data_IF_639585390586
#
_entry.id   IF_639585390586
#
_cell.length_a   1.000
_cell.length_b   1.000
_cell.length_c   1.000
_cell.angle_alpha   90.00
_cell.angle_beta   90.00
_cell.angle_gamma   90.00
#
_symmetry.space_group_name_H-M   'P 1'
#
loop_
_entity.id
_entity.type
_entity.pdbx_description
1 polymer ?
#
# COMPACT_ATOMS: atom_id res chain seq x y z
N UNK A 1 18.22 1.54 1.01
CA UNK A 1 16.42 1.69 1.21
C UNK A 1 15.88 1.29 0.31
N UNK A 2 14.93 1.01 0.45
CA UNK A 2 13.67 0.12 0.06
C UNK A 2 13.16 1.34 -1.17
N UNK A 3 12.72 1.28 -2.14
CA UNK A 3 12.02 2.21 -2.78
C UNK A 3 10.64 2.08 -3.52
N UNK A 4 9.57 1.83 -2.48
CA UNK A 4 8.49 1.48 -3.20
C UNK A 4 6.90 2.48 -3.39
N UNK A 5 6.11 2.06 -4.12
CA UNK A 5 4.86 2.53 -4.49
C UNK A 5 3.78 2.07 -3.84
N UNK A 6 2.68 2.21 -3.36
CA UNK A 6 1.61 1.60 -2.65
C UNK A 6 0.39 2.87 -2.91
N UNK A 7 -0.77 2.23 -2.88
CA UNK A 7 -1.77 2.51 -2.65
C UNK A 7 -2.72 2.58 -1.46
N UNK A 8 -2.52 4.23 -1.14
CA UNK A 8 -3.14 4.19 0.20
C UNK A 8 -5.05 4.66 0.02
N UNK A 9 -5.94 3.71 0.70
CA UNK A 9 -6.97 3.56 0.01
C UNK A 9 -7.88 3.76 1.99
N UNK A 10 -8.27 4.84 2.25
CA UNK A 10 -8.59 5.15 3.37
C UNK A 10 -10.39 5.32 3.10
N UNK A 11 -11.17 4.89 4.31
CA UNK A 11 -12.72 5.21 5.07
C UNK A 11 -13.08 5.17 6.11
N UNK A 12 -13.57 6.16 6.66
CA UNK A 12 -13.54 5.38 7.96
C UNK A 12 -12.74 5.10 9.33
N UNK A 13 -12.13 5.68 8.87
CA UNK A 13 -10.76 5.84 9.60
C UNK A 13 -10.35 4.00 9.78
N UNK A 14 -9.98 3.80 8.87
CA UNK A 14 -9.93 2.58 8.44
C UNK A 14 -9.16 2.32 7.19
N UNK A 15 -7.98 1.58 6.64
CA UNK A 15 -7.11 1.17 5.42
C UNK A 15 -7.31 0.06 5.04
N UNK A 16 -7.57 0.14 4.11
CA UNK A 16 -7.14 -0.71 3.18
C UNK A 16 -5.71 -1.83 3.16
N UNK A 17 -5.82 -2.84 3.41
CA UNK A 17 -4.51 -3.37 3.76
C UNK A 17 -4.58 -5.06 3.10
N UNK A 18 -2.93 -5.23 2.80
CA UNK A 18 -2.69 -6.70 2.31
C UNK A 18 -1.89 -7.04 2.99
N UNK A 19 -2.15 -9.01 2.99
CA UNK A 19 -1.43 -9.73 3.88
C UNK A 19 -0.18 -10.58 2.70
N UNK A 20 0.95 -10.15 2.71
CA UNK A 20 1.93 -11.40 1.78
C UNK A 20 2.87 -12.25 2.27
N UNK A 21 2.45 -13.11 2.13
CA UNK A 21 2.68 -14.69 2.26
C UNK A 21 2.75 -15.20 3.82
N UNK A 22 1.15 -15.17 3.94
CA UNK A 22 0.39 -15.29 5.59
C UNK A 22 1.74 -14.24 6.63
N UNK A 23 2.15 -13.50 6.27
CA UNK A 23 3.13 -12.50 7.19
C UNK A 23 2.13 -11.58 8.46
N UNK A 24 2.40 -11.81 9.53
CA UNK A 24 1.40 -11.18 10.58
C UNK A 24 1.47 -9.96 10.70
N UNK A 25 2.22 -9.40 9.75
CA UNK A 25 1.67 -7.50 9.41
C UNK A 25 1.12 -7.41 8.26
N UNK A 26 -0.11 -6.91 8.04
CA UNK A 26 -0.25 -5.59 6.76
C UNK A 26 0.77 -4.74 6.20
N UNK A 27 0.19 -4.51 4.71
CA UNK A 27 0.81 -3.36 3.87
C UNK A 27 -0.03 -3.03 3.44
N UNK A 28 0.34 -1.53 2.68
CA UNK A 28 -0.56 -0.89 2.06
C UNK A 28 -0.28 -1.55 0.61
N UNK A 29 -1.17 -2.17 -0.49
CA UNK A 29 -1.36 -2.57 -1.53
C UNK A 29 0.07 -1.58 -2.38
N UNK A 30 1.05 -2.87 -3.09
CA UNK A 30 1.93 -2.01 -3.64
C UNK A 30 2.97 -2.63 -3.33
N UNK A 31 4.69 -1.99 -4.37
CA UNK A 31 5.70 -3.05 -3.90
C UNK A 31 6.66 -1.99 -4.32
N UNK A 32 7.90 -2.76 -4.58
CA UNK A 32 9.17 -2.20 -5.05
C UNK A 32 8.63 -1.29 -6.60
N UNK A 33 9.44 -0.81 -6.74
CA UNK A 33 9.84 0.07 -8.09
C UNK A 33 10.70 -0.44 -8.98
N UNK A 34 10.40 -0.93 -10.19
CA UNK A 34 11.58 -1.57 -11.07
C UNK A 34 12.22 -0.58 -11.70
N UNK A 35 14.08 -0.84 -12.16
CA UNK A 35 14.12 -0.15 -13.29
C UNK A 35 13.24 0.49 -14.56
N UNK A 36 13.25 1.81 -14.49
CA UNK A 36 12.85 2.41 -15.47
C UNK A 36 11.58 2.64 -15.76
N UNK A 37 10.74 2.49 -14.53
CA UNK A 37 9.20 2.74 -13.93
C UNK A 37 9.52 3.87 -13.56
N UNK A 38 8.35 5.07 -14.15
CA UNK A 38 7.59 6.03 -12.92
C UNK A 38 7.28 5.77 -11.81
N UNK A 39 6.84 6.69 -10.58
CA UNK A 39 6.14 5.84 -9.67
C UNK A 39 4.71 5.61 -10.07
N UNK A 40 4.02 6.12 -11.13
CA UNK A 40 2.43 5.85 -11.58
C UNK A 40 2.72 4.49 -11.79
N UNK A 41 3.78 4.30 -13.08
CA UNK A 41 3.91 2.78 -13.58
C UNK A 41 4.01 1.58 -12.65
N UNK A 42 5.24 1.63 -11.71
CA UNK A 42 5.03 1.07 -10.82
C UNK A 42 3.74 0.41 -10.16
N UNK A 43 2.71 1.29 -9.50
CA UNK A 43 1.93 1.09 -9.03
C UNK A 43 0.71 0.16 -9.75
N UNK A 44 0.65 0.95 -11.26
CA UNK A 44 -0.36 0.42 -11.99
C UNK A 44 0.34 -1.25 -11.99
N UNK A 45 1.25 -1.74 -12.22
CA UNK A 45 1.80 -2.74 -12.33
C UNK A 45 1.63 -3.60 -11.11
N UNK A 46 1.93 -3.37 -10.28
CA UNK A 46 1.94 -3.70 -8.68
C UNK A 46 0.41 -4.06 -8.41
N UNK A 47 -0.37 -2.65 -8.66
CA UNK A 47 -1.67 -2.90 -8.79
C UNK A 47 -2.73 -4.56 -9.59
N UNK A 48 -1.74 -4.56 -10.63
CA UNK A 48 -2.79 -5.21 -11.64
C UNK A 48 -1.60 -6.98 -11.21
N UNK A 49 -0.63 -7.23 -10.63
CA UNK A 49 -0.53 -8.11 -10.12
C UNK A 49 -1.23 -9.21 -9.00
N UNK A 50 -1.11 -7.70 -8.40
CA UNK A 50 -1.43 -8.09 -6.71
C UNK A 50 -3.00 -8.33 -6.91
N UNK A 51 -4.19 -7.40 -7.31
CA UNK A 51 -5.54 -7.11 -7.21
C UNK A 51 -5.90 -7.47 -8.62
N UNK A 52 -5.50 -7.68 -9.15
CA UNK A 52 -6.10 -7.88 -10.91
C UNK A 52 -6.99 -6.56 -11.14
N UNK A 53 -6.36 -5.52 -10.43
CA UNK A 53 -6.69 -4.02 -10.80
C UNK A 53 -6.40 -3.19 -11.76
N UNK A 54 -6.78 -2.70 -13.04
CA UNK A 54 -6.47 -2.07 -13.51
C UNK A 54 -6.61 -0.40 -14.04
N UNK A 55 -5.54 0.14 -13.43
CA UNK A 55 -6.09 1.58 -13.88
C UNK A 55 -5.37 2.52 -14.55
N UNK A 56 -6.05 3.63 -15.10
CA UNK A 56 -5.42 4.22 -15.87
C UNK A 56 -4.06 5.35 -14.60
N UNK A 57 -3.46 6.02 -15.26
CA UNK A 57 -2.26 6.97 -15.09
C UNK A 57 -3.14 8.00 -14.41
N UNK A 58 -3.77 8.60 -14.92
CA UNK A 58 -5.06 9.64 -14.96
C UNK A 58 -6.21 9.40 -13.69
N UNK A 59 -6.15 8.02 -12.91
CA UNK A 59 -7.10 7.43 -12.04
C UNK A 59 -6.51 7.47 -10.54
N UNK A 60 -5.24 7.70 -10.57
CA UNK A 60 -4.15 7.84 -9.70
C UNK A 60 -3.58 8.95 -9.27
N UNK A 61 -3.88 9.15 -7.66
CA UNK A 61 -3.32 10.52 -7.42
C UNK A 61 -2.25 10.41 -6.02
N UNK A 62 -1.01 11.33 -6.67
CA UNK A 62 -0.09 11.25 -5.97
C UNK A 62 -0.52 12.12 -4.69
N UNK A 63 0.38 11.28 -3.35
CA UNK A 63 -0.05 11.88 -1.89
C UNK A 63 0.78 12.56 -1.84
N UNK A 64 1.58 11.83 -1.59
CA UNK A 64 3.16 12.38 -0.99
C UNK A 64 4.55 10.69 -0.39
N UNK A 65 5.39 11.43 0.23
CA UNK A 65 6.59 10.47 0.21
C UNK A 65 6.61 10.24 2.03
N UNK A 66 6.80 8.84 2.51
CA UNK A 66 7.44 9.51 3.83
C UNK A 66 8.80 7.69 3.64
N UNK A 67 9.59 7.95 5.18
CA UNK A 67 10.04 6.76 5.18
C UNK A 67 10.44 5.97 6.45
N UNK A 68 10.05 5.06 6.72
CA UNK A 68 9.65 4.01 7.90
C UNK A 68 10.82 2.93 7.71
N UNK A 69 10.35 2.50 8.89
CA UNK A 69 11.07 0.70 8.96
C UNK A 69 10.46 -0.10 8.21
N UNK A 70 11.15 -1.02 7.39
CA UNK A 70 10.70 -1.94 6.55
C UNK A 70 10.50 -3.11 7.23
N UNK A 71 9.47 -4.27 6.42
CA UNK A 71 8.82 -5.15 7.37
C UNK A 71 8.78 -6.40 6.50
N UNK A 72 9.65 -7.15 6.30
CA UNK A 72 9.84 -8.04 8.13
C UNK A 72 11.50 -7.81 7.52
N UNK A 73 12.16 -6.91 6.97
CA UNK A 73 13.44 -6.66 6.73
C UNK A 73 14.40 -6.15 7.88
N UNK A 74 14.92 -6.96 8.70
CA UNK A 74 15.64 -5.95 10.30
C UNK A 74 16.22 -5.13 9.71
N UNK A 75 16.67 -3.57 10.00
CA UNK A 75 17.45 -2.75 10.22
C UNK A 75 17.75 -2.20 9.16
N UNK A 76 16.54 -2.12 7.54
CA UNK A 76 16.31 -1.48 6.23
C UNK A 76 15.24 -0.46 7.03
N UNK A 77 15.30 0.41 5.95
CA UNK A 77 14.61 1.70 6.09
C UNK A 77 13.69 1.01 4.19
N UNK A 78 12.71 1.64 4.23
CA UNK A 78 11.63 1.97 3.30
C UNK A 78 11.16 3.24 3.11
N UNK A 79 11.06 3.77 1.79
CA UNK A 79 10.59 4.97 1.05
C UNK A 79 9.37 4.42 0.67
N UNK A 80 8.12 5.06 0.97
CA UNK A 80 6.86 4.54 0.73
C UNK A 80 6.23 5.98 -0.55
N UNK A 81 6.30 5.93 -1.73
CA UNK A 81 5.17 7.25 -2.03
C UNK A 81 3.81 6.64 -2.65
N UNK A 82 2.54 7.50 -1.50
CA UNK A 82 1.65 6.84 -1.42
C UNK A 82 0.93 7.60 -2.74
N UNK A 83 -0.23 7.14 -3.29
CA UNK A 83 -1.06 7.70 -4.45
C UNK A 83 -2.57 7.31 -3.80
N UNK A 84 -3.72 7.99 -4.13
CA UNK A 84 -4.90 7.85 -4.17
C UNK A 84 -6.05 7.19 -5.52
N UNK A 85 -6.45 6.51 -5.19
CA UNK A 85 -7.34 6.03 -6.48
C UNK A 85 -8.57 7.39 -6.56
N UNK A 86 -9.01 8.35 -7.86
CA UNK A 86 -9.83 9.00 -7.35
C UNK A 86 -11.03 8.84 -8.11
N UNK A 87 -11.44 7.47 -8.21
CA UNK A 87 -12.60 7.31 -8.94
C UNK A 87 -12.90 5.54 -7.86
N UNK A 88 -14.42 5.48 -7.77
CA UNK A 88 -15.11 4.50 -6.66
C UNK A 88 -14.45 3.13 -6.73
N UNK A 89 -14.47 2.08 -6.31
CA UNK A 89 -13.62 0.92 -6.54
C UNK A 89 -14.56 0.19 -5.34
N UNK A 90 -15.33 -1.10 -6.05
CA UNK A 90 -16.07 -1.75 -5.43
C UNK A 90 -14.93 -3.01 -5.11
N UNK A 91 -14.04 -2.54 -3.68
CA UNK A 91 -13.72 -3.63 -3.28
C UNK A 91 -13.81 -4.82 -2.61
N UNK A 92 -14.97 -4.98 -3.03
CA UNK A 92 -15.92 -6.51 -2.24
C UNK A 92 -15.64 -7.46 -3.21
N UNK A 93 -15.49 -6.67 -4.70
CA UNK A 93 -15.64 -7.76 -6.11
C UNK A 93 -14.04 -7.89 -6.47
N UNK A 94 -12.92 -6.94 -5.57
CA UNK A 94 -11.37 -7.00 -5.58
C UNK A 94 -11.00 -8.40 -5.70
N UNK A 95 -10.58 -9.11 -6.44
CA UNK A 95 -9.70 -10.48 -5.99
C UNK A 95 -7.82 -10.32 -5.57
N UNK A 96 -7.44 -11.32 -4.65
CA UNK A 96 -6.30 -11.00 -4.50
C UNK A 96 -5.05 -11.85 -5.50
N UNK A 97 -4.62 -12.23 -5.69
CA UNK A 97 -3.36 -12.65 -6.61
C UNK A 97 -1.99 -12.72 -6.28
N UNK A 98 -0.87 -13.38 -7.05
CA UNK A 98 0.45 -13.36 -6.61
C UNK A 98 0.21 -14.43 -4.90
N UNK A 99 1.28 -13.04 -4.51
CA UNK A 99 1.83 -13.41 -3.00
C UNK A 99 1.13 -13.08 -1.70
N UNK A 100 -0.09 -12.40 -2.80
CA UNK A 100 -1.21 -11.59 -1.47
C UNK A 100 -2.21 -12.64 -1.23
N UNK A 101 -1.90 -12.87 0.21
CA UNK A 101 -2.87 -13.93 0.99
C UNK A 101 -4.43 -13.74 1.22
N UNK A 102 -4.38 -11.99 1.83
CA UNK A 102 -5.70 -11.41 2.38
C UNK A 102 -5.40 -9.89 2.58
N UNK A 103 -6.87 -9.62 2.60
CA UNK A 103 -6.86 -8.05 2.30
C UNK A 103 -8.19 -7.61 2.89
N UNK A 104 -8.22 -6.62 3.86
CA UNK A 104 -9.19 -6.32 4.75
C UNK A 104 -8.92 -4.76 5.27
N UNK A 105 -10.12 -4.53 5.84
CA UNK A 105 -9.39 -3.24 6.46
C UNK A 105 -9.07 -3.22 7.86
N UNK A 106 -8.65 -2.19 7.90
CA UNK A 106 -8.01 -1.90 9.17
C UNK A 106 -8.32 -0.51 10.21
N UNK A 107 -8.44 -0.74 11.37
CA UNK A 107 -8.85 0.40 12.25
C UNK A 107 -7.41 1.16 12.20
N UNK A 108 -7.48 2.56 12.00
CA UNK A 108 -6.10 3.43 11.98
C UNK A 108 -4.90 3.13 13.26
N UNK A 109 -6.13 2.36 14.18
CA UNK A 109 -5.39 2.57 15.87
C UNK A 109 -5.14 1.13 16.25
N UNK A 110 -5.09 0.00 14.90
CA UNK A 110 -5.01 -1.51 15.14
C UNK A 110 -3.38 -1.17 15.11
N UNK A 111 -2.36 -0.71 15.40
CA UNK A 111 -0.94 -0.20 15.10
C UNK A 111 0.18 -1.87 15.18
N UNK A 112 -0.40 -3.03 16.16
CA UNK A 112 0.07 -3.84 16.30
C UNK A 112 0.08 -5.16 15.02
N UNK A 113 -1.16 -4.36 14.23
CA UNK A 113 -1.32 -6.12 13.02
C UNK A 113 -1.09 -5.08 11.50
N UNK A 114 -0.35 -3.66 11.77
CA UNK A 114 -0.12 -2.96 10.87
C UNK A 114 1.31 -2.59 10.71
N UNK A 115 1.92 -2.82 9.23
CA UNK A 115 3.65 -2.83 9.53
C UNK A 115 3.97 -1.60 9.73
N UNK A 116 5.10 -1.54 10.29
CA UNK A 116 5.94 0.21 11.14
C UNK A 116 5.57 0.94 9.76
N UNK A 117 5.97 0.66 8.82
CA UNK A 117 5.80 2.22 7.73
C UNK A 117 4.32 2.67 7.34
N UNK A 118 3.62 1.72 7.28
CA UNK A 118 1.89 2.06 7.44
C UNK A 118 1.71 2.89 8.93
N UNK A 119 2.15 2.39 9.67
CA UNK A 119 1.88 3.48 11.21
C UNK A 119 3.12 4.60 11.17
N UNK A 120 3.82 4.80 10.39
CA UNK A 120 4.38 5.65 9.81
C UNK A 120 3.82 6.88 9.08
N UNK A 121 3.49 6.27 7.91
CA UNK A 121 2.19 6.74 7.13
C UNK A 121 1.09 7.57 8.01
N UNK A 122 0.17 6.66 8.86
CA UNK A 122 -0.67 7.52 9.60
C UNK A 122 -0.19 8.39 10.45
N UNK A 123 0.95 8.12 10.98
CA UNK A 123 1.09 9.48 12.04
C UNK A 123 1.32 11.01 10.98
N UNK A 124 2.03 10.47 9.70
CA UNK A 124 2.11 11.79 8.79
C UNK A 124 1.23 12.34 7.84
N UNK A 125 0.12 11.51 7.84
CA UNK A 125 -0.57 12.01 6.95
C UNK A 125 -2.40 11.83 7.21
N UNK A 126 -2.34 11.22 8.40
CA UNK A 126 -3.45 10.94 8.43
C UNK A 126 -4.26 11.23 10.14
N UNK A 127 -3.59 10.96 11.00
CA UNK A 127 -3.59 11.15 11.98
C UNK A 127 -2.87 12.53 12.83
N UNK A 128 -3.91 13.47 13.17
CA UNK A 128 -3.80 14.65 13.67
C UNK A 128 -3.13 15.21 14.89
#
# INVERSE_FOLDING_TARGET
MIKCVCLVEEKNHQLLLVQVRHRDKYYFPGGKIDEGESLVEALQRELKEELRLELAKGELEFIGTIVGEAYPQPNMLTELNGFKVNRAIDWSKVETDHEITDMKWFDINDSENIAPAVNTWIKEFIND
#
